data_IF_739600898952
#
_entry.id   IF_739600898952
#
_cell.length_a   1.000
_cell.length_b   1.000
_cell.length_c   1.000
_cell.angle_alpha   90.00
_cell.angle_beta   90.00
_cell.angle_gamma   90.00
#
_symmetry.space_group_name_H-M   'P 1'
#
loop_
_entity.id
_entity.type
_entity.pdbx_description
1 polymer ?
#
# COMPACT_ATOMS: atom_id res chain seq x y z
N UNK A 1 -48.98 -10.27 33.08
CA UNK A 1 -47.98 -9.46 32.26
C UNK A 1 -48.02 -9.53 31.02
N UNK A 2 -47.83 -8.90 29.66
CA UNK A 2 -48.34 -9.25 28.41
C UNK A 2 -46.88 -10.10 27.32
N UNK A 3 -47.11 -10.83 26.99
CA UNK A 3 -46.30 -11.66 26.12
C UNK A 3 -45.59 -10.06 25.35
N UNK A 4 -44.11 -10.14 25.61
CA UNK A 4 -43.30 -9.20 24.55
C UNK A 4 -43.35 -9.66 22.92
N UNK A 5 -44.39 -9.13 22.38
CA UNK A 5 -44.26 -9.55 20.99
C UNK A 5 -42.94 -9.29 20.10
N UNK A 6 -42.14 -10.49 19.87
CA UNK A 6 -40.68 -9.94 18.81
C UNK A 6 -41.01 -9.04 18.09
N UNK A 7 -40.08 -8.14 17.50
CA UNK A 7 -40.41 -6.94 16.86
C UNK A 7 -39.71 -7.66 15.49
N UNK A 8 -40.66 -7.30 14.55
CA UNK A 8 -40.42 -7.88 13.02
C UNK A 8 -39.03 -7.48 12.77
N UNK A 9 -38.19 -8.46 12.98
CA UNK A 9 -36.41 -8.56 11.91
C UNK A 9 -37.21 -8.22 10.61
N UNK A 10 -36.53 -7.03 10.13
CA UNK A 10 -36.24 -6.36 9.30
C UNK A 10 -35.84 -7.24 8.23
N UNK A 11 -36.71 -7.92 7.64
CA UNK A 11 -36.01 -9.09 6.22
C UNK A 11 -35.00 -7.90 5.64
N UNK A 12 -34.00 -8.92 5.18
CA UNK A 12 -33.08 -7.86 4.26
C UNK A 12 -33.06 -8.87 2.96
N UNK A 13 -33.97 -7.69 2.07
CA UNK A 13 -34.14 -9.13 0.82
C UNK A 13 -33.45 -8.73 -0.19
N UNK A 14 -33.39 -9.51 -1.02
CA UNK A 14 -32.31 -9.38 -1.91
C UNK A 14 -32.62 -7.75 -3.13
N UNK A 15 -33.49 -7.46 -2.82
CA UNK A 15 -33.71 -6.03 -3.81
C UNK A 15 -33.02 -4.91 -2.64
N UNK A 16 -32.77 -4.95 -1.55
CA UNK A 16 -32.14 -4.41 -0.75
C UNK A 16 -30.29 -4.88 -0.39
N UNK A 17 -29.95 -6.08 -0.85
CA UNK A 17 -28.88 -6.51 -1.15
C UNK A 17 -28.13 -5.78 -2.02
N UNK A 18 -28.93 -5.82 -3.10
CA UNK A 18 -28.48 -5.24 -4.27
C UNK A 18 -28.56 -3.74 -4.11
N UNK A 19 -29.29 -3.13 -3.95
CA UNK A 19 -29.07 -2.09 -3.93
C UNK A 19 -28.40 -1.28 -2.82
N UNK A 20 -27.69 -1.96 -2.00
CA UNK A 20 -26.71 -1.88 -0.89
C UNK A 20 -25.01 -2.33 -1.90
N UNK A 21 -25.11 -3.39 -2.24
CA UNK A 21 -23.70 -3.68 -2.65
C UNK A 21 -23.77 -4.16 -4.31
N UNK A 22 -24.36 -3.54 -5.23
CA UNK A 22 -23.92 -2.99 -6.44
C UNK A 22 -23.13 -2.41 -6.88
N UNK A 23 -22.70 -1.73 -6.66
CA UNK A 23 -21.49 -0.82 -6.75
C UNK A 23 -20.06 -1.90 -6.38
N UNK A 24 -19.77 -2.15 -5.29
CA UNK A 24 -19.09 -3.77 -4.98
C UNK A 24 -19.22 -4.88 -6.00
N UNK A 25 -20.05 -5.19 -6.19
CA UNK A 25 -20.44 -6.55 -7.27
C UNK A 25 -19.82 -6.04 -8.38
N UNK A 26 -19.70 -4.92 -9.13
CA UNK A 26 -19.63 -4.70 -10.24
C UNK A 26 -18.29 -4.27 -10.21
N UNK A 27 -17.23 -3.49 -9.29
CA UNK A 27 -16.25 -3.25 -9.04
C UNK A 27 -15.34 -4.48 -9.08
N UNK A 28 -15.93 -5.13 -8.43
CA UNK A 28 -15.36 -6.51 -8.70
C UNK A 28 -15.71 -7.72 -9.36
N UNK A 29 -16.14 -6.87 -10.66
CA UNK A 29 -17.02 -7.73 -11.86
C UNK A 29 -17.29 -9.40 -11.14
N UNK A 30 -17.65 -9.59 -10.26
CA UNK A 30 -18.97 -10.49 -9.80
C UNK A 30 -20.01 -10.49 -10.78
N UNK A 31 -19.73 -11.77 -11.71
CA UNK A 31 -21.38 -12.09 -12.23
C UNK A 31 -22.46 -12.07 -11.60
N UNK A 32 -23.41 -11.22 -12.56
CA UNK A 32 -24.88 -11.01 -11.95
C UNK A 32 -25.33 -12.06 -11.63
N UNK A 33 -25.58 -13.29 -12.51
CA UNK A 33 -26.13 -14.88 -12.03
C UNK A 33 -25.52 -15.39 -10.89
N UNK A 34 -24.72 -15.05 -10.01
CA UNK A 34 -24.32 -14.99 -9.06
C UNK A 34 -24.90 -14.64 -7.47
N UNK A 35 -25.31 -13.49 -7.57
CA UNK A 35 -25.74 -12.80 -6.69
C UNK A 35 -26.72 -12.62 -5.79
N UNK A 36 -28.04 -13.33 -6.23
CA UNK A 36 -28.72 -14.36 -5.42
C UNK A 36 -28.37 -15.17 -4.97
N UNK A 37 -27.04 -16.25 -5.08
CA UNK A 37 -27.60 -17.02 -4.37
C UNK A 37 -26.32 -16.70 -3.35
N UNK A 38 -25.14 -15.76 -3.68
CA UNK A 38 -24.52 -14.86 -2.46
C UNK A 38 -25.08 -14.64 -1.61
N UNK A 39 -26.03 -13.79 -2.12
CA UNK A 39 -27.15 -13.32 -0.79
C UNK A 39 -27.54 -14.33 -0.08
N UNK A 40 -27.75 -15.55 -0.34
CA UNK A 40 -28.62 -16.53 0.11
C UNK A 40 -27.41 -16.97 1.58
N UNK A 41 -26.28 -17.00 0.72
CA UNK A 41 -25.60 -17.71 1.52
C UNK A 41 -24.64 -16.53 2.57
N UNK A 42 -24.56 -15.81 2.31
CA UNK A 42 -24.25 -14.37 3.32
C UNK A 42 -25.08 -14.26 4.11
N UNK A 43 -26.27 -14.50 3.95
CA UNK A 43 -28.09 -13.98 5.02
C UNK A 43 -27.69 -15.32 6.10
N UNK A 44 -27.25 -16.64 5.54
CA UNK A 44 -27.65 -17.48 6.21
C UNK A 44 -26.27 -18.30 6.80
N UNK A 45 -25.11 -17.54 6.41
CA UNK A 45 -23.48 -17.84 6.69
C UNK A 45 -23.03 -19.06 6.14
N UNK A 46 -23.51 -19.51 4.82
CA UNK A 46 -23.22 -21.07 4.53
C UNK A 46 -22.01 -20.78 3.85
N UNK A 47 -20.67 -21.67 4.45
CA UNK A 47 -19.61 -21.96 3.88
C UNK A 47 -19.70 -23.56 2.97
N UNK A 48 -19.53 -23.75 2.29
CA UNK A 48 -19.90 -24.94 1.77
C UNK A 48 -18.84 -25.17 0.37
N UNK A 49 -17.83 -24.28 0.55
CA UNK A 49 -16.42 -24.66 -0.61
C UNK A 49 -16.25 -25.83 -0.17
N UNK A 50 -16.67 -26.52 1.32
CA UNK A 50 -15.86 -27.84 1.30
C UNK A 50 -16.38 -28.99 1.04
N UNK A 51 -17.54 -28.64 0.19
CA UNK A 51 -18.46 -29.67 -0.24
C UNK A 51 -18.07 -29.93 -1.62
N UNK A 52 -17.48 -29.29 -2.17
CA UNK A 52 -17.16 -28.95 -3.76
C UNK A 52 -15.80 -29.49 -3.85
N UNK A 53 -14.77 -28.50 -3.25
CA UNK A 53 -13.73 -28.66 -3.08
C UNK A 53 -12.26 -28.98 -1.99
N UNK A 54 -11.81 -30.03 -2.26
CA UNK A 54 -10.58 -30.73 -1.52
C UNK A 54 -9.05 -30.10 -1.69
N UNK A 55 -8.65 -30.16 -0.04
CA UNK A 55 -7.05 -29.68 -0.12
C UNK A 55 -6.43 -31.14 -0.06
N UNK A 56 -5.81 -30.62 -1.02
CA UNK A 56 -4.60 -32.14 -1.28
C UNK A 56 -2.90 -31.82 -0.98
N UNK A 57 -2.09 -32.55 -0.17
CA UNK A 57 -0.72 -32.49 -0.30
C UNK A 57 0.02 -33.82 -1.40
N UNK A 58 0.57 -32.14 -2.31
CA UNK A 58 1.51 -32.80 -3.36
C UNK A 58 2.85 -32.75 -2.60
N UNK A 59 3.46 -33.77 -2.75
CA UNK A 59 4.77 -34.47 -2.58
C UNK A 59 5.61 -34.39 -3.51
N UNK A 60 6.67 -33.31 -3.56
CA UNK A 60 7.47 -32.97 -4.89
C UNK A 60 8.82 -34.46 -4.90
N UNK A 61 9.15 -34.92 -6.03
CA UNK A 61 9.97 -35.93 -6.35
C UNK A 61 11.39 -34.94 -6.91
N UNK A 62 12.40 -35.95 -6.41
CA UNK A 62 13.39 -35.06 -7.64
C UNK A 62 13.16 -35.45 -9.21
N UNK A 63 14.19 -35.57 -9.91
CA UNK A 63 14.63 -35.94 -11.49
C UNK A 63 14.52 -37.43 -10.86
N UNK A 64 15.32 -38.24 -10.16
CA UNK A 64 15.39 -39.83 -10.25
C UNK A 64 13.90 -40.57 -9.47
N UNK A 65 13.21 -39.62 -8.87
CA UNK A 65 11.63 -40.12 -8.40
C UNK A 65 12.12 -40.32 -7.02
N UNK A 66 12.73 -39.80 -6.08
CA UNK A 66 13.16 -39.83 -4.54
C UNK A 66 12.17 -38.89 -3.94
N UNK A 67 11.66 -38.82 -2.87
CA UNK A 67 11.10 -38.10 -2.52
C UNK A 67 12.14 -36.66 -1.80
N UNK A 68 11.55 -35.75 -2.19
CA UNK A 68 12.39 -34.37 -1.82
C UNK A 68 12.79 -34.42 -0.29
N UNK A 69 11.11 -34.53 0.25
CA UNK A 69 10.80 -34.07 1.72
C UNK A 69 10.48 -32.62 1.42
N UNK A 70 9.57 -31.98 0.29
CA UNK A 70 9.19 -31.12 0.58
C UNK A 70 7.70 -31.10 -0.35
N UNK A 71 7.04 -30.35 -0.36
CA UNK A 71 5.21 -30.95 -0.76
C UNK A 71 4.52 -29.30 -0.83
N UNK A 72 3.87 -29.33 -1.63
CA UNK A 72 2.73 -28.03 -2.19
C UNK A 72 1.48 -28.37 -1.81
N UNK A 73 0.76 -27.58 -1.59
CA UNK A 73 -0.69 -27.83 -1.46
C UNK A 73 -1.48 -27.56 -2.84
N UNK A 74 -2.68 -28.46 -2.90
CA UNK A 74 -3.61 -28.16 -4.15
C UNK A 74 -4.78 -27.80 -3.44
N UNK A 75 -5.82 -26.76 -3.75
CA UNK A 75 -7.30 -26.97 -4.07
C UNK A 75 -7.78 -27.59 -5.11
N UNK A 76 -8.65 -28.84 -4.86
CA UNK A 76 -8.63 -29.48 -6.20
C UNK A 76 -10.51 -29.23 -5.99
N UNK A 77 -11.09 -29.72 -7.16
CA UNK A 77 -12.33 -30.34 -7.48
C UNK A 77 -12.47 -31.70 -6.78
N UNK A 78 -13.49 -31.74 -6.00
CA UNK A 78 -13.78 -33.08 -5.54
C UNK A 78 -15.23 -33.55 -5.54
N UNK A 79 -16.12 -32.83 -6.23
CA UNK A 79 -17.51 -33.02 -6.56
C UNK A 79 -17.32 -33.47 -7.86
N UNK A 80 -18.01 -35.03 -8.39
CA UNK A 80 -18.00 -36.17 -9.34
C UNK A 80 -18.88 -34.94 -10.46
N UNK A 81 -19.65 -33.90 -10.25
CA UNK A 81 -20.50 -33.29 -11.55
C UNK A 81 -19.59 -32.62 -11.79
N UNK A 82 -18.43 -31.98 -11.01
CA UNK A 82 -17.68 -30.93 -11.54
C UNK A 82 -18.36 -29.66 -10.95
N UNK A 83 -17.42 -28.25 -11.73
CA UNK A 83 -17.69 -26.97 -11.70
C UNK A 83 -18.11 -26.30 -13.29
N UNK A 84 -19.55 -26.50 -13.07
CA UNK A 84 -19.80 -25.11 -14.17
C UNK A 84 -20.13 -23.93 -14.08
N UNK A 85 -19.21 -22.85 -14.46
CA UNK A 85 -18.88 -21.87 -14.45
C UNK A 85 -20.48 -20.77 -14.96
N UNK A 86 -21.38 -21.16 -15.44
CA UNK A 86 -22.93 -20.50 -15.56
C UNK A 86 -23.81 -20.95 -15.06
N UNK A 87 -23.40 -22.28 -13.90
CA UNK A 87 -24.28 -22.81 -13.09
C UNK A 87 -23.93 -21.32 -11.56
N UNK A 88 -25.37 -20.76 -11.19
CA UNK A 88 -25.45 -19.89 -9.68
C UNK A 88 -25.10 -20.42 -8.61
N UNK A 89 -24.94 -21.84 -8.64
CA UNK A 89 -24.52 -22.37 -7.44
C UNK A 89 -22.91 -22.30 -7.09
N UNK A 90 -22.31 -22.21 -8.05
CA UNK A 90 -20.53 -21.90 -7.77
C UNK A 90 -20.11 -20.82 -7.05
N UNK A 91 -20.65 -19.98 -5.98
CA UNK A 91 -20.18 -19.16 -5.53
C UNK A 91 -19.81 -18.95 -4.18
N UNK A 92 -18.94 -19.17 -3.44
CA UNK A 92 -18.12 -19.99 -2.11
C UNK A 92 -17.82 -18.48 -1.55
N UNK A 93 -18.40 -18.77 -0.49
CA UNK A 93 -17.84 -17.71 0.61
C UNK A 93 -16.48 -18.35 1.33
N UNK A 94 -15.37 -17.05 1.56
CA UNK A 94 -14.44 -18.02 2.18
C UNK A 94 -13.80 -16.74 3.05
N UNK A 95 -13.51 -17.35 4.55
CA UNK A 95 -13.85 -16.75 5.47
C UNK A 95 -12.25 -15.93 5.76
N UNK A 96 -11.99 -14.86 6.73
CA UNK A 96 -11.04 -14.20 6.94
C UNK A 96 -10.72 -14.54 8.63
N UNK A 97 -9.52 -15.80 8.54
CA UNK A 97 -9.06 -16.19 9.65
C UNK A 97 -8.65 -15.31 10.65
N UNK A 98 -7.67 -13.98 9.98
CA UNK A 98 -8.01 -13.18 10.67
C UNK A 98 -7.55 -11.76 10.05
N UNK A 99 -8.03 -10.69 10.36
CA UNK A 99 -7.95 -9.11 10.23
C UNK A 99 -7.27 -8.25 10.95
N UNK A 100 -6.57 -7.28 10.64
CA UNK A 100 -5.62 -6.58 11.76
C UNK A 100 -5.13 -5.11 10.63
N UNK A 101 -4.32 -4.77 11.62
CA UNK A 101 -3.65 -3.11 10.96
C UNK A 101 -2.06 -4.10 11.49
N UNK A 102 -1.24 -3.52 10.35
CA UNK A 102 0.12 -3.90 10.28
C UNK A 102 0.86 -3.77 12.11
N UNK A 103 0.70 -2.77 12.51
CA UNK A 103 1.41 -2.28 13.35
C UNK A 103 0.92 -3.39 15.01
N UNK A 104 -0.30 -3.54 14.63
CA UNK A 104 -1.32 -4.20 15.79
C UNK A 104 -0.47 -6.06 15.52
N UNK A 105 -0.21 -6.34 14.61
CA UNK A 105 -0.14 -7.92 13.87
C UNK A 105 0.56 -8.54 15.08
N UNK A 106 1.82 -7.78 15.23
CA UNK A 106 2.66 -8.83 16.19
C UNK A 106 2.21 -9.09 17.68
N UNK A 107 1.58 -8.12 18.24
CA UNK A 107 0.58 -7.96 19.80
C UNK A 107 -0.63 -8.82 19.40
N UNK A 108 -1.25 -8.54 18.66
CA UNK A 108 -2.09 -9.69 18.49
C UNK A 108 -2.23 -11.28 18.80
N UNK A 109 -0.92 -11.57 17.85
CA UNK A 109 -0.34 -12.85 17.85
C UNK A 109 0.05 -13.44 19.15
N UNK A 110 0.54 -12.29 20.47
CA UNK A 110 0.75 -12.31 21.76
C UNK A 110 -0.40 -12.83 22.46
N UNK A 111 -1.31 -12.08 22.16
CA UNK A 111 -2.35 -11.89 23.11
C UNK A 111 -3.67 -12.76 22.76
N UNK A 112 -3.44 -12.82 21.39
CA UNK A 112 -5.35 -13.33 21.03
C UNK A 112 -5.06 -14.71 21.12
N UNK A 113 -6.20 -15.31 21.69
CA UNK A 113 -6.01 -17.28 21.94
C UNK A 113 -5.88 -17.62 21.35
N UNK A 114 -5.22 -18.85 20.47
CA UNK A 114 -5.14 -19.85 19.17
C UNK A 114 -4.46 -19.15 18.18
N UNK A 115 -4.56 -18.14 18.11
CA UNK A 115 -4.43 -16.79 17.01
C UNK A 115 -3.34 -17.33 16.25
N UNK A 116 -1.62 -17.46 16.91
CA UNK A 116 -0.71 -17.78 16.56
C UNK A 116 -0.59 -19.27 16.40
N UNK A 117 -1.20 -20.05 16.63
CA UNK A 117 -1.03 -21.99 16.67
C UNK A 117 -1.69 -22.11 15.14
N UNK A 118 -3.07 -21.08 14.71
CA UNK A 118 -3.49 -21.51 13.98
C UNK A 118 -3.01 -20.58 12.85
N UNK A 119 -1.99 -19.35 12.37
CA UNK A 119 -1.85 -18.86 11.35
C UNK A 119 0.34 -19.77 11.32
N UNK A 120 0.33 -20.34 12.54
CA UNK A 120 1.52 -21.38 12.37
C UNK A 120 1.21 -22.74 11.80
N UNK A 121 -0.22 -23.22 11.90
CA UNK A 121 -0.81 -23.98 10.51
C UNK A 121 -1.33 -23.72 9.70
N UNK A 122 -1.88 -22.62 9.13
CA UNK A 122 -1.89 -22.13 8.09
C UNK A 122 -0.64 -22.33 7.06
N UNK A 123 0.20 -21.47 7.69
CA UNK A 123 1.70 -21.39 7.37
C UNK A 123 2.67 -23.00 7.26
N UNK A 124 2.22 -23.67 7.48
CA UNK A 124 2.84 -25.67 7.98
C UNK A 124 4.23 -24.92 8.47
N UNK A 125 4.41 -23.92 9.38
CA UNK A 125 5.27 -23.65 10.18
C UNK A 125 5.81 -24.63 11.56
N UNK A 126 7.08 -25.23 11.63
CA UNK A 126 7.36 -26.35 12.61
C UNK A 126 7.25 -25.54 13.91
N UNK A 127 6.82 -25.64 15.07
CA UNK A 127 6.51 -24.84 15.91
C UNK A 127 7.21 -26.02 17.45
N UNK A 128 7.63 -27.36 17.10
CA UNK A 128 8.72 -28.12 18.24
C UNK A 128 9.48 -27.21 18.63
N UNK A 129 9.02 -27.34 20.21
CA UNK A 129 10.70 -26.85 20.47
C UNK A 129 10.78 -25.06 20.40
N UNK A 130 10.30 -24.99 19.67
CA UNK A 130 10.32 -22.99 19.85
C UNK A 130 9.47 -22.44 21.20
N UNK A 131 10.30 -21.33 21.32
CA UNK A 131 9.51 -20.28 22.40
C UNK A 131 7.95 -19.53 21.40
N UNK A 132 6.95 -18.75 22.01
CA UNK A 132 5.96 -18.37 21.58
C UNK A 132 6.86 -17.08 20.77
N UNK A 133 7.56 -16.57 21.22
CA UNK A 133 8.30 -14.81 20.88
C UNK A 133 8.86 -15.45 19.19
N UNK A 134 9.55 -16.77 18.87
CA UNK A 134 10.37 -17.27 18.09
C UNK A 134 9.06 -17.72 16.50
N UNK A 135 8.18 -18.23 17.57
CA UNK A 135 6.78 -18.43 16.63
C UNK A 135 6.14 -17.16 16.33
N UNK A 136 6.02 -16.32 17.17
CA UNK A 136 5.25 -15.09 16.86
C UNK A 136 6.12 -14.06 15.52
N UNK A 137 7.99 -14.21 15.60
CA UNK A 137 8.58 -13.67 14.57
C UNK A 137 8.55 -14.14 13.13
N UNK A 138 8.31 -15.62 13.36
CA UNK A 138 8.80 -16.30 12.20
C UNK A 138 7.10 -16.30 11.18
N UNK A 139 6.15 -16.28 12.26
CA UNK A 139 4.31 -16.30 11.62
C UNK A 139 4.53 -14.66 10.73
N UNK A 140 5.52 -13.24 11.38
CA UNK A 140 5.13 -11.99 11.17
C UNK A 140 6.22 -11.79 9.76
N UNK A 141 7.19 -12.57 9.82
CA UNK A 141 7.84 -13.23 8.52
C UNK A 141 7.24 -13.69 7.03
N UNK A 142 6.94 -14.75 7.43
CA UNK A 142 6.31 -15.73 6.24
C UNK A 142 4.88 -15.19 5.86
N UNK A 143 3.79 -14.44 7.07
CA UNK A 143 2.48 -14.05 6.35
C UNK A 143 2.60 -13.46 5.64
N UNK A 144 3.53 -12.56 5.30
CA UNK A 144 3.27 -11.41 3.71
C UNK A 144 2.77 -12.12 2.17
N UNK A 145 3.08 -13.72 2.41
CA UNK A 145 2.86 -14.46 1.14
C UNK A 145 1.12 -14.83 1.56
N UNK A 146 0.81 -14.99 2.27
CA UNK A 146 -0.42 -15.08 2.87
C UNK A 146 -1.77 -13.76 2.90
N UNK A 147 -0.95 -12.87 3.08
CA UNK A 147 -1.70 -11.36 3.31
C UNK A 147 -2.19 -10.97 2.36
N UNK A 148 -3.64 -10.64 2.28
CA UNK A 148 -4.56 -9.54 1.29
C UNK A 148 -5.04 -8.39 2.31
N UNK A 149 -5.02 -7.48 1.36
CA UNK A 149 -5.53 -6.36 1.56
C UNK A 149 -6.92 -5.49 1.51
N UNK A 150 -7.46 -4.61 1.75
CA UNK A 150 -8.53 -3.64 1.20
C UNK A 150 -8.21 -2.52 1.67
N UNK A 151 -8.68 -1.08 1.48
CA UNK A 151 -9.31 -0.16 2.23
C UNK A 151 -10.48 0.61 1.97
N UNK A 152 -11.39 1.16 2.33
CA UNK A 152 -12.81 1.61 2.45
C UNK A 152 -12.54 2.96 1.86
N UNK A 153 -12.92 3.31 0.51
CA UNK A 153 -12.52 4.22 -0.30
C UNK A 153 -13.30 5.30 -0.16
N UNK A 154 -14.19 5.55 0.71
CA UNK A 154 -15.22 6.71 1.17
C UNK A 154 -14.56 7.02 2.36
N UNK A 155 -13.44 6.61 3.46
CA UNK A 155 -12.91 6.96 4.88
C UNK A 155 -12.36 8.31 4.86
N UNK A 156 -12.85 9.25 5.43
CA UNK A 156 -12.16 10.47 5.55
C UNK A 156 -10.65 10.57 5.30
N UNK A 157 -9.80 10.67 4.70
CA UNK A 157 -8.67 11.29 4.69
C UNK A 157 -7.69 11.44 5.88
N UNK A 158 -6.65 10.68 6.12
CA UNK A 158 -5.99 10.50 7.58
C UNK A 158 -7.16 10.05 8.78
N UNK A 159 -8.18 9.19 8.13
CA UNK A 159 -8.96 8.52 9.72
C UNK A 159 -8.57 7.21 9.52
N UNK A 160 -8.53 6.47 11.07
CA UNK A 160 -8.06 4.97 10.99
C UNK A 160 -8.81 4.22 9.68
N UNK A 161 -9.74 4.74 10.06
CA UNK A 161 -10.81 3.40 8.30
C UNK A 161 -10.30 3.84 7.47
N UNK A 162 -9.66 4.59 6.69
CA UNK A 162 -8.44 5.07 5.47
C UNK A 162 -7.58 4.07 5.23
N UNK A 163 -7.00 3.73 6.70
CA UNK A 163 -6.29 2.48 6.57
C UNK A 163 -6.42 1.21 5.98
N UNK A 164 -5.19 0.75 4.73
CA UNK A 164 -5.39 -0.65 4.61
C UNK A 164 -5.64 -1.48 5.96
N UNK A 165 -6.47 -2.43 5.35
CA UNK A 165 -6.95 -3.33 6.65
C UNK A 165 -6.91 -5.01 5.74
N UNK A 166 -5.23 -5.33 6.72
CA UNK A 166 -5.01 -6.86 6.01
C UNK A 166 -5.21 -8.36 6.72
N UNK A 167 -5.42 -8.90 5.75
CA UNK A 167 -6.04 -10.10 6.24
C UNK A 167 -5.55 -11.26 5.90
N UNK A 168 -5.56 -12.17 6.80
CA UNK A 168 -5.00 -13.56 5.89
C UNK A 168 -6.49 -14.59 6.16
N UNK A 169 -6.93 -15.31 4.85
CA UNK A 169 -7.76 -16.22 4.57
C UNK A 169 -7.68 -17.60 5.67
N UNK A 170 -9.00 -18.00 5.69
CA UNK A 170 -9.34 -19.59 6.23
C UNK A 170 -7.97 -20.50 6.12
N UNK A 171 -8.21 -21.77 6.05
CA UNK A 171 -7.13 -23.06 5.83
C UNK A 171 -7.39 -23.20 4.03
N UNK A 172 -8.65 -22.82 3.60
CA UNK A 172 -9.09 -23.26 2.31
C UNK A 172 -8.45 -21.90 1.71
N UNK A 173 -8.96 -20.73 1.75
CA UNK A 173 -8.48 -19.91 0.60
C UNK A 173 -7.26 -19.65 0.97
N UNK A 174 -6.64 -19.54 1.98
CA UNK A 174 -4.90 -19.36 1.89
C UNK A 174 -4.40 -20.56 1.04
N UNK A 175 -4.73 -21.64 0.66
CA UNK A 175 -4.24 -22.93 -0.43
C UNK A 175 -4.43 -22.47 -1.57
N UNK A 176 -5.20 -21.36 -1.95
CA UNK A 176 -6.11 -21.51 -3.60
C UNK A 176 -4.32 -20.96 -3.95
N UNK A 177 -3.68 -21.27 -4.95
CA UNK A 177 -2.43 -21.53 -5.48
C UNK A 177 -2.61 -20.08 -6.76
N UNK A 178 -1.19 -19.57 -7.19
CA UNK A 178 -1.21 -18.67 -8.01
C UNK A 178 -0.99 -19.50 -9.52
N UNK A 179 -2.08 -18.91 -10.99
CA UNK A 179 -2.07 -18.96 -11.52
C UNK A 179 -1.87 -18.05 -12.68
N UNK A 180 -1.19 -17.94 -13.96
CA UNK A 180 -1.08 -16.61 -14.50
C UNK A 180 -2.50 -16.81 -15.69
N UNK A 181 -3.14 -18.29 -15.49
CA UNK A 181 -4.25 -18.73 -16.08
C UNK A 181 -5.43 -19.40 -15.30
N UNK A 182 -5.77 -18.32 -14.44
CA UNK A 182 -6.53 -18.69 -13.21
C UNK A 182 -7.81 -19.44 -13.43
N UNK A 183 -8.32 -20.42 -12.79
CA UNK A 183 -9.36 -21.34 -12.84
C UNK A 183 -10.50 -20.14 -11.77
N UNK A 184 -10.23 -19.75 -11.12
CA UNK A 184 -11.63 -19.01 -10.00
C UNK A 184 -10.84 -17.15 -10.00
N UNK A 185 -11.71 -16.54 -9.37
CA UNK A 185 -11.59 -15.46 -8.97
C UNK A 185 -11.77 -15.32 -7.70
N UNK A 186 -10.89 -14.91 -6.47
CA UNK A 186 -11.27 -14.70 -5.43
C UNK A 186 -11.09 -13.20 -4.98
N UNK A 187 -11.88 -12.25 -4.61
CA UNK A 187 -12.27 -10.85 -4.27
C UNK A 187 -12.46 -10.53 -2.65
N UNK A 188 -11.99 -9.57 -2.55
CA UNK A 188 -12.84 -9.04 -0.90
C UNK A 188 -14.17 -8.70 -1.11
N UNK A 189 -15.09 -9.09 0.06
CA UNK A 189 -16.51 -8.11 -0.14
C UNK A 189 -17.07 -8.20 1.39
N UNK A 190 -17.05 -6.44 1.86
CA UNK A 190 -17.69 -6.32 2.67
C UNK A 190 -19.42 -6.61 2.95
N UNK A 191 -19.96 -7.56 3.59
CA UNK A 191 -21.40 -7.66 4.02
C UNK A 191 -21.59 -6.17 4.66
N UNK A 192 -22.88 -5.59 4.96
CA UNK A 192 -23.00 -4.17 5.23
C UNK A 192 -23.84 -4.68 6.76
N UNK A 193 -24.49 -5.77 6.52
CA UNK A 193 -25.80 -5.96 7.34
C UNK A 193 -25.17 -6.53 8.47
N UNK A 194 -23.77 -7.41 8.71
CA UNK A 194 -23.02 -7.63 9.86
C UNK A 194 -21.74 -7.10 10.01
N UNK A 195 -21.68 -6.13 9.13
CA UNK A 195 -19.98 -5.43 9.30
C UNK A 195 -19.00 -6.20 9.18
N UNK A 196 -18.81 -7.45 8.58
CA UNK A 196 -17.81 -8.24 8.27
C UNK A 196 -17.21 -8.55 6.59
N UNK A 197 -16.35 -8.46 6.62
CA UNK A 197 -15.54 -9.04 5.16
C UNK A 197 -15.09 -10.27 4.96
N UNK A 198 -15.84 -10.85 3.75
CA UNK A 198 -14.99 -12.30 3.25
C UNK A 198 -14.58 -12.10 1.89
N UNK A 199 -13.84 -13.22 1.72
CA UNK A 199 -13.85 -13.31 0.19
C UNK A 199 -14.89 -14.51 -0.44
N UNK A 200 -15.14 -13.79 -1.52
CA UNK A 200 -15.63 -14.56 -2.53
C UNK A 200 -15.14 -14.68 -3.68
N UNK A 201 -15.08 -16.33 -3.63
CA UNK A 201 -14.44 -17.08 -4.78
C UNK A 201 -15.89 -17.61 -5.81
N UNK A 202 -15.40 -17.67 -7.10
CA UNK A 202 -16.46 -17.90 -8.33
C UNK A 202 -15.05 -18.56 -9.54
N UNK A 203 -15.39 -19.49 -10.26
CA UNK A 203 -14.86 -19.90 -11.37
C UNK A 203 -15.09 -18.94 -12.40
N UNK A 204 -14.16 -18.90 -13.25
CA UNK A 204 -14.21 -18.13 -15.15
C UNK A 204 -14.02 -19.23 -15.91
N UNK A 205 -13.79 -20.30 -15.57
CA UNK A 205 -14.38 -21.82 -16.59
C UNK A 205 -15.10 -23.12 -15.98
N UNK A 206 -14.97 -23.58 -16.95
CA UNK A 206 -15.61 -24.90 -16.37
C UNK A 206 -14.07 -26.04 -15.66
N UNK A 207 -14.64 -26.44 -14.87
CA UNK A 207 -13.55 -27.45 -13.93
C UNK A 207 -14.06 -28.52 -13.76
N UNK A 208 -13.52 -29.94 -13.99
CA UNK A 208 -13.48 -31.29 -13.96
C UNK A 208 -13.34 -31.86 -12.52
N UNK A 209 -13.74 -32.92 -11.85
CA UNK A 209 -13.23 -33.62 -10.88
C UNK A 209 -11.56 -33.89 -11.07
N UNK A 210 -11.02 -33.53 -9.74
CA UNK A 210 -9.95 -33.69 -9.78
C UNK A 210 -8.54 -32.38 -10.17
N UNK A 211 -9.36 -31.78 -10.99
CA UNK A 211 -8.96 -30.03 -11.61
C UNK A 211 -8.57 -29.23 -10.26
N UNK A 212 -7.12 -29.00 -10.48
CA UNK A 212 -6.72 -27.54 -9.44
C UNK A 212 -7.62 -26.15 -9.70
N UNK A 213 -8.18 -25.30 -8.16
CA UNK A 213 -8.44 -24.43 -8.44
C UNK A 213 -7.55 -23.44 -8.12
N UNK A 214 -7.21 -21.95 -8.72
CA UNK A 214 -6.17 -21.26 -9.02
C UNK A 214 -6.43 -20.14 -9.15
N UNK A 215 -5.81 -18.94 -8.69
CA UNK A 215 -6.35 -17.39 -8.69
C UNK A 215 -5.18 -16.43 -9.21
N UNK A 216 -5.06 -15.43 -9.81
CA UNK A 216 -4.17 -14.65 -10.06
C UNK A 216 -4.02 -13.51 -8.58
N UNK A 217 -2.63 -13.44 -8.32
CA UNK A 217 -2.06 -12.80 -6.99
C UNK A 217 -1.49 -11.43 -7.71
N UNK A 218 -1.62 -11.20 -8.52
CA UNK A 218 -0.93 -10.40 -9.28
C UNK A 218 -2.10 -9.81 -10.55
N UNK A 219 -3.36 -9.66 -9.90
CA UNK A 219 -4.42 -9.42 -11.14
C UNK A 219 -4.58 -7.92 -11.44
N UNK A 220 -5.15 -7.10 -12.39
CA UNK A 220 -4.93 -5.83 -12.52
C UNK A 220 -3.58 -5.38 -12.92
N UNK A 221 -2.93 -5.56 -12.82
CA UNK A 221 -0.89 -5.51 -13.39
C UNK A 221 -0.83 -6.17 -14.76
N UNK A 222 -0.73 -4.89 -15.71
CA UNK A 222 -0.20 -5.06 -17.31
C UNK A 222 1.16 -5.37 -17.59
N UNK A 223 1.92 -4.42 -16.69
CA UNK A 223 3.46 -4.60 -16.93
C UNK A 223 3.81 -5.96 -16.41
N UNK A 224 4.63 -6.44 -16.92
CA UNK A 224 5.04 -7.92 -17.23
C UNK A 224 5.70 -7.83 -16.08
N UNK A 225 6.83 -7.03 -15.79
CA UNK A 225 8.08 -6.51 -14.72
C UNK A 225 7.45 -6.21 -13.85
N UNK A 226 6.31 -5.56 -13.95
CA UNK A 226 5.21 -5.29 -12.52
C UNK A 226 5.18 -6.36 -11.82
N UNK A 227 3.95 -7.01 -12.96
CA UNK A 227 3.50 -8.71 -12.30
C UNK A 227 4.67 -9.50 -11.41
N UNK A 228 5.77 -9.89 -12.45
CA UNK A 228 6.86 -10.70 -11.90
C UNK A 228 7.47 -10.31 -10.64
N UNK A 229 7.49 -8.88 -10.38
CA UNK A 229 7.87 -8.34 -8.92
C UNK A 229 7.14 -8.89 -8.08
N UNK A 230 5.50 -8.33 -8.41
CA UNK A 230 4.15 -8.21 -7.27
C UNK A 230 4.12 -10.53 -7.28
N UNK A 231 4.80 -11.12 -7.79
CA UNK A 231 4.44 -12.47 -7.68
C UNK A 231 6.08 -12.70 -6.91
N UNK A 232 7.15 -12.30 -6.85
CA UNK A 232 8.24 -12.56 -5.75
C UNK A 232 7.79 -13.77 -4.66
N UNK A 233 6.51 -13.01 -3.74
CA UNK A 233 6.44 -13.95 -2.52
C UNK A 233 6.07 -15.64 -3.01
N UNK A 234 5.28 -15.71 -3.90
CA UNK A 234 4.63 -16.87 -4.52
C UNK A 234 5.75 -17.52 -5.71
N UNK A 235 6.39 -16.82 -6.27
CA UNK A 235 7.02 -17.10 -7.53
C UNK A 235 8.46 -16.47 -7.74
N UNK A 236 9.22 -17.60 -6.82
CA UNK A 236 10.34 -16.93 -6.99
C UNK A 236 11.20 -16.89 -8.23
N UNK A 237 11.91 -15.32 -8.01
CA UNK A 237 12.41 -15.39 -9.19
C UNK A 237 13.69 -14.17 -8.88
N UNK A 238 14.75 -14.45 -9.88
CA UNK A 238 15.74 -13.53 -10.13
C UNK A 238 15.03 -12.22 -10.99
N UNK A 239 15.62 -11.19 -10.28
CA UNK A 239 15.24 -9.70 -10.60
C UNK A 239 16.45 -8.93 -10.69
N UNK A 240 17.61 -9.46 -10.65
CA UNK A 240 19.27 -8.58 -10.35
C UNK A 240 19.66 -8.23 -12.26
N UNK A 241 18.53 -9.02 -13.24
CA UNK A 241 19.19 -8.79 -14.21
C UNK A 241 18.43 -7.05 -14.91
N UNK A 242 17.46 -6.47 -14.04
CA UNK A 242 16.84 -5.75 -14.48
C UNK A 242 18.09 -4.11 -14.03
N UNK A 243 18.00 -3.59 -14.62
CA UNK A 243 18.64 -1.95 -13.96
C UNK A 243 17.45 -1.37 -12.82
N UNK A 244 18.39 -1.08 -12.14
CA UNK A 244 18.22 -0.93 -10.98
C UNK A 244 18.29 1.01 -10.60
N UNK A 245 18.65 1.45 -11.61
CA UNK A 245 18.76 3.29 -11.68
C UNK A 245 17.42 3.89 -11.64
N UNK A 246 17.39 4.80 -11.22
CA UNK A 246 15.90 5.65 -10.74
C UNK A 246 16.01 6.26 -11.82
N UNK A 247 14.79 6.85 -13.05
CA UNK A 247 14.69 7.30 -13.63
C UNK A 247 13.73 8.50 -13.46
N UNK A 248 14.06 9.61 -14.57
CA UNK A 248 13.14 10.83 -14.21
C UNK A 248 12.01 10.23 -14.85
N UNK A 249 10.41 10.26 -14.31
CA UNK A 249 9.11 10.00 -15.22
C UNK A 249 8.51 11.23 -15.99
N UNK A 250 8.21 11.19 -16.92
CA UNK A 250 7.72 11.99 -17.64
C UNK A 250 6.42 12.77 -17.28
N UNK A 251 5.76 13.84 -18.21
CA UNK A 251 5.27 14.78 -17.24
C UNK A 251 3.69 13.98 -16.87
N UNK A 252 3.44 13.18 -17.50
CA UNK A 252 1.90 12.34 -16.90
C UNK A 252 1.76 11.99 -15.44
N UNK A 253 3.50 11.87 -15.16
CA UNK A 253 3.50 11.08 -13.50
C UNK A 253 3.35 12.16 -12.55
N UNK A 254 3.39 13.96 -13.33
CA UNK A 254 3.91 15.06 -12.04
C UNK A 254 2.09 15.02 -12.12
N UNK A 255 0.99 14.97 -13.23
CA UNK A 255 -0.32 15.33 -13.29
C UNK A 255 -0.93 14.00 -12.51
N UNK A 256 -0.72 13.14 -12.76
CA UNK A 256 -1.76 11.83 -12.79
C UNK A 256 -2.86 11.79 -11.18
N UNK A 257 -1.94 12.97 -10.45
CA UNK A 257 -2.96 13.09 -8.81
C UNK A 257 -2.84 14.60 -8.30
N UNK A 258 -2.78 15.11 -9.23
CA UNK A 258 -2.72 16.84 -8.96
C UNK A 258 -3.08 17.52 -9.56
N UNK A 259 -3.75 18.68 -9.53
CA UNK A 259 -4.60 19.54 -9.70
C UNK A 259 -3.53 20.77 -10.30
N UNK A 260 -3.37 21.00 -11.47
CA UNK A 260 -2.90 21.80 -12.26
C UNK A 260 -3.29 23.16 -11.58
N UNK A 261 -1.67 23.90 -11.36
CA UNK A 261 -1.35 25.48 -10.23
C UNK A 261 -0.82 26.25 -12.01
N UNK A 262 -1.95 26.86 -12.09
CA UNK A 262 -1.34 27.93 -13.02
C UNK A 262 -0.54 29.09 -12.43
N UNK A 263 0.51 29.27 -13.13
CA UNK A 263 1.63 30.28 -12.84
C UNK A 263 0.90 31.58 -12.72
N UNK A 264 1.40 32.30 -11.79
CA UNK A 264 1.30 33.64 -11.60
C UNK A 264 1.50 34.44 -12.99
N UNK A 265 0.74 35.48 -13.20
CA UNK A 265 1.38 36.46 -14.62
C UNK A 265 1.83 37.24 -14.17
N UNK A 266 3.23 37.17 -14.23
CA UNK A 266 4.91 37.78 -13.55
C UNK A 266 4.52 39.37 -14.59
N UNK A 267 4.00 39.47 -15.82
CA UNK A 267 3.60 41.19 -16.63
C UNK A 267 3.16 41.95 -15.36
N UNK A 268 2.25 41.67 -14.44
CA UNK A 268 2.06 42.35 -13.27
C UNK A 268 2.64 43.18 -12.96
N UNK A 269 2.38 44.46 -11.87
CA UNK A 269 3.07 45.03 -11.18
C UNK A 269 3.04 45.01 -10.06
N UNK A 270 3.69 44.19 -9.08
CA UNK A 270 3.11 43.71 -7.75
C UNK A 270 4.20 45.07 -6.63
N UNK A 271 3.36 45.83 -5.89
CA UNK A 271 3.68 46.82 -4.89
C UNK A 271 3.95 46.12 -3.55
N UNK A 272 5.03 46.93 -2.68
CA UNK A 272 5.53 46.51 -1.61
C UNK A 272 4.30 46.71 -0.60
N UNK A 273 4.67 45.96 0.33
CA UNK A 273 3.48 45.89 1.18
C UNK A 273 3.42 48.03 1.94
N UNK A 274 1.84 47.92 2.14
CA UNK A 274 2.30 49.47 2.75
C UNK A 274 3.19 49.49 4.47
N UNK A 275 3.88 50.48 3.99
CA UNK A 275 4.75 51.51 5.06
C UNK A 275 4.56 52.41 5.97
N UNK A 276 2.66 52.53 5.44
CA UNK A 276 2.31 54.13 6.31
C UNK A 276 1.39 53.33 7.25
N UNK A 277 0.85 52.11 6.74
CA UNK A 277 -0.24 51.72 8.09
C UNK A 277 0.10 49.77 8.48
N UNK A 278 -0.42 49.63 9.56
CA UNK A 278 -0.86 48.39 9.78
C UNK A 278 -1.00 47.31 8.59
N UNK A 279 -0.34 46.47 8.29
CA UNK A 279 -0.28 45.55 7.50
C UNK A 279 -1.18 44.41 7.77
N UNK A 280 -2.82 44.25 7.24
CA UNK A 280 -3.81 43.25 7.42
C UNK A 280 -3.63 42.15 6.87
N UNK A 281 -3.51 41.06 7.84
CA UNK A 281 -3.46 39.95 7.60
C UNK A 281 -4.52 39.18 7.77
N UNK A 282 -5.31 38.27 7.15
CA UNK A 282 -6.33 37.03 6.76
C UNK A 282 -5.70 35.31 7.21
N UNK A 283 -6.02 34.87 7.80
CA UNK A 283 -5.82 33.61 8.43
C UNK A 283 -6.60 32.94 8.79
N UNK A 284 -6.51 31.27 8.43
CA UNK A 284 -7.18 30.38 8.96
C UNK A 284 -6.28 29.23 9.62
N UNK A 285 -5.49 29.81 10.10
CA UNK A 285 -4.01 29.30 10.98
C UNK A 285 -4.73 29.28 12.50
N UNK A 286 -5.16 28.51 13.53
CA UNK A 286 -5.25 29.63 15.02
C UNK A 286 -4.17 29.91 15.84
N UNK A 287 -2.84 29.35 15.38
CA UNK A 287 -2.00 29.68 15.90
C UNK A 287 -1.22 31.32 15.71
N UNK A 288 -1.31 31.33 14.59
CA UNK A 288 -1.24 32.69 13.86
C UNK A 288 -2.53 34.05 14.32
N UNK A 289 -3.48 33.49 14.63
CA UNK A 289 -4.23 34.38 15.49
C UNK A 289 -4.16 34.23 16.50
N UNK A 290 -3.41 33.51 17.03
CA UNK A 290 -3.26 33.86 18.89
C UNK A 290 -1.95 34.37 18.89
N UNK A 291 -0.69 34.36 18.28
CA UNK A 291 0.42 34.81 18.29
C UNK A 291 1.07 35.99 17.33
N UNK A 292 0.35 35.97 16.37
CA UNK A 292 0.75 37.26 15.98
C UNK A 292 0.28 38.61 16.34
N UNK A 293 1.40 38.90 17.55
CA UNK A 293 1.08 39.79 18.66
C UNK A 293 1.74 41.48 18.44
N UNK A 294 2.99 41.69 17.01
CA UNK A 294 3.08 42.35 16.94
C UNK A 294 2.32 43.62 15.94
N UNK A 295 2.72 44.97 16.74
CA UNK A 295 1.58 46.00 16.72
C UNK A 295 1.54 47.09 14.76
N UNK A 296 2.58 46.03 14.08
CA UNK A 296 2.95 45.94 12.96
C UNK A 296 1.90 45.66 11.72
N UNK A 297 1.27 44.10 12.40
CA UNK A 297 0.13 43.71 12.02
C UNK A 297 -1.36 43.42 12.64
N UNK A 298 -2.15 43.58 12.04
CA UNK A 298 -3.67 43.71 12.25
C UNK A 298 -4.29 42.55 11.57
N UNK A 299 -4.98 41.47 12.42
CA UNK A 299 -5.67 40.80 11.87
C UNK A 299 -6.84 41.02 11.43
N UNK A 300 -7.34 40.64 10.50
CA UNK A 300 -9.02 40.72 9.54
C UNK A 300 -9.70 39.69 9.16
N UNK A 301 -10.93 39.81 9.64
CA UNK A 301 -11.86 38.41 9.75
C UNK A 301 -12.09 37.86 7.66
N UNK A 302 -12.04 38.96 6.84
CA UNK A 302 -11.92 39.16 5.76
C UNK A 302 -10.71 38.88 4.82
N UNK A 303 -10.68 38.06 3.90
CA UNK A 303 -9.58 37.87 2.88
C UNK A 303 -9.51 38.63 1.87
N UNK A 304 -10.66 39.38 1.44
CA UNK A 304 -11.16 40.75 0.78
C UNK A 304 -10.40 41.60 0.99
N UNK A 305 -10.67 42.36 2.76
CA UNK A 305 -9.59 43.34 3.32
C UNK A 305 -7.78 43.14 3.77
N UNK A 306 -7.43 42.05 3.89
CA UNK A 306 -5.97 41.56 3.86
C UNK A 306 -5.14 42.29 2.80
N UNK A 307 -3.96 42.50 3.52
CA UNK A 307 -2.39 41.89 2.56
C UNK A 307 -1.98 41.24 2.61
N UNK A 308 -2.03 40.25 3.30
CA UNK A 308 -1.52 39.09 3.13
C UNK A 308 -2.17 37.90 3.60
N UNK A 309 -2.36 37.14 2.73
CA UNK A 309 -3.47 35.49 2.93
C UNK A 309 -2.36 35.00 3.14
N UNK A 310 -2.79 34.28 5.14
CA UNK A 310 -1.85 33.21 5.06
C UNK A 310 -2.38 32.29 5.64
N UNK A 311 -2.50 30.88 4.78
CA UNK A 311 -3.24 29.68 4.09
C UNK A 311 -2.65 28.33 4.96
N UNK A 312 -3.38 27.70 5.68
CA UNK A 312 -3.03 26.64 5.89
C UNK A 312 -3.54 25.58 4.45
N UNK A 313 -4.93 25.70 4.42
CA UNK A 313 -5.47 25.22 3.17
C UNK A 313 -5.13 25.50 2.09
N UNK A 314 -4.65 23.88 1.48
CA UNK A 314 -3.55 24.52 -0.27
C UNK A 314 -4.59 25.59 -0.99
N UNK A 315 -3.63 26.22 -1.61
CA UNK A 315 -4.13 27.48 -2.76
C UNK A 315 -3.81 27.02 -4.26
N UNK A 316 -4.90 27.37 -5.34
CA UNK A 316 -4.76 26.88 -6.51
C UNK A 316 -4.39 27.85 -7.29
N UNK A 317 -5.07 28.69 -6.86
CA UNK A 317 -5.51 29.84 -8.02
C UNK A 317 -4.35 31.29 -8.39
N UNK A 318 -2.94 30.26 -8.45
CA UNK A 318 -2.27 31.77 -8.14
C UNK A 318 -2.20 32.72 -9.52
N UNK A 319 -2.26 32.30 -10.89
CA UNK A 319 -3.03 33.17 -12.05
C UNK A 319 -3.65 34.39 -11.50
N UNK A 320 -4.69 34.06 -11.26
CA UNK A 320 -6.10 34.83 -11.43
C UNK A 320 -5.58 35.59 -9.95
N UNK A 321 -5.11 35.20 -8.68
CA UNK A 321 -4.55 35.79 -7.79
C UNK A 321 -3.82 37.15 -7.92
N UNK A 322 -2.78 36.90 -9.23
CA UNK A 322 -1.45 37.69 -9.32
C UNK A 322 -2.27 38.75 -10.57
N UNK A 323 -3.44 38.41 -11.10
CA UNK A 323 -4.32 39.21 -12.27
C UNK A 323 -5.47 40.45 -11.50
N UNK A 324 -5.90 40.13 -10.04
CA UNK A 324 -6.56 40.35 -9.89
C UNK A 324 -6.59 41.53 -8.14
N UNK A 325 -5.20 40.74 -8.06
CA UNK A 325 -5.19 41.15 -6.44
C UNK A 325 -3.44 41.07 -6.39
N UNK A 326 -2.87 41.89 -7.46
CA UNK A 326 -1.21 41.79 -7.48
C UNK A 326 -0.71 42.84 -6.32
N UNK A 327 -1.32 43.46 -5.52
CA UNK A 327 -0.65 44.33 -4.17
C UNK A 327 -1.00 43.25 -2.92
N UNK A 328 -1.64 42.06 -3.15
CA UNK A 328 -1.46 40.72 -1.88
C UNK A 328 -0.18 39.77 -2.17
N UNK A 329 -0.10 39.76 -0.73
CA UNK A 329 0.57 38.28 -0.94
C UNK A 329 0.25 36.92 -0.35
N UNK A 330 0.91 35.99 -0.28
CA UNK A 330 0.40 34.47 -0.08
C UNK A 330 1.19 33.82 0.42
N UNK A 331 1.07 33.29 1.21
CA UNK A 331 1.98 32.58 2.42
C UNK A 331 2.29 31.13 1.25
N UNK A 332 2.09 30.95 -0.22
CA UNK A 332 2.37 29.41 -0.11
C UNK A 332 3.38 29.97 -2.45
N UNK A 333 3.75 28.77 -2.86
CA UNK A 333 4.30 28.91 -4.28
C UNK A 333 3.57 27.70 -4.94
N UNK A 334 3.01 27.88 -6.45
CA UNK A 334 2.42 27.24 -7.50
C UNK A 334 3.93 26.61 -7.22
N UNK A 335 2.80 25.19 -7.28
CA UNK A 335 4.04 23.69 -7.40
C UNK A 335 5.05 23.28 -6.45
N UNK A 336 5.10 23.94 -5.15
CA UNK A 336 5.78 23.72 -4.18
C UNK A 336 5.86 21.93 -3.38
N UNK A 337 4.89 21.41 -4.03
CA UNK A 337 4.38 20.01 -3.47
C UNK A 337 5.50 18.88 -4.26
N UNK A 338 6.52 19.67 -5.33
CA UNK A 338 7.81 19.52 -6.16
C UNK A 338 8.85 19.22 -4.64
N UNK A 339 9.14 19.82 -3.58
CA UNK A 339 10.05 19.75 -2.84
C UNK A 339 9.46 19.17 -1.19
N UNK A 340 7.94 19.11 -0.94
CA UNK A 340 7.15 19.39 0.25
C UNK A 340 6.22 17.87 -0.21
N UNK A 341 6.23 16.66 -1.42
CA UNK A 341 5.80 15.45 -1.40
C UNK A 341 6.85 14.74 -1.42
N UNK A 342 6.64 13.27 -0.86
CA UNK A 342 7.46 12.36 -0.77
C UNK A 342 8.42 11.87 -2.00
N UNK A 343 7.34 11.65 -3.03
CA UNK A 343 7.22 11.20 -4.45
C UNK A 343 8.37 11.84 -4.90
N UNK A 344 7.56 12.87 -5.37
CA UNK A 344 8.71 14.41 -6.44
C UNK A 344 9.96 14.38 -5.17
N UNK A 345 10.28 15.01 -4.33
CA UNK A 345 11.38 15.63 -3.70
C UNK A 345 12.69 14.65 -4.17
N UNK A 346 12.31 13.41 -3.82
CA UNK A 346 13.70 12.75 -4.33
C UNK A 346 13.67 12.69 -5.93
N UNK A 347 13.09 12.77 -7.29
CA UNK A 347 13.32 13.24 -8.35
C UNK A 347 13.99 14.47 -8.48
N UNK A 348 13.57 15.92 -8.06
CA UNK A 348 14.25 17.01 -8.08
C UNK A 348 15.40 16.66 -7.47
N UNK A 349 15.49 16.60 -6.33
CA UNK A 349 16.57 16.54 -5.66
C UNK A 349 18.22 15.40 -6.47
N UNK A 350 17.63 14.60 -7.48
CA UNK A 350 18.45 13.44 -8.18
C UNK A 350 18.95 14.60 -9.16
N UNK A 351 18.53 15.71 -9.46
CA UNK A 351 18.62 16.43 -10.65
C UNK A 351 20.38 16.86 -10.30
N UNK A 352 20.43 17.21 -8.86
CA UNK A 352 21.91 17.89 -8.66
C UNK A 352 23.11 17.01 -8.77
N UNK A 353 23.19 15.73 -9.20
CA UNK A 353 23.74 14.80 -10.04
C UNK A 353 24.48 14.99 -10.90
N UNK A 354 26.03 14.86 -10.72
CA UNK A 354 26.64 15.44 -12.21
C UNK A 354 27.37 13.54 -12.75
N UNK A 355 27.17 12.89 -13.94
CA UNK A 355 27.18 12.07 -13.94
C UNK A 355 28.74 11.81 -13.90
N UNK A 356 29.53 12.30 -13.24
CA UNK A 356 31.33 12.47 -13.28
C UNK A 356 32.23 11.33 -12.27
N UNK A 357 31.10 10.69 -11.36
CA UNK A 357 32.49 10.19 -10.44
C UNK A 357 32.20 8.81 -11.07
N UNK A 358 33.52 7.91 -10.05
CA UNK A 358 33.01 6.85 -10.03
C UNK A 358 32.17 6.00 -9.26
N UNK A 359 30.94 5.75 -9.82
CA UNK A 359 30.18 5.39 -8.84
C UNK A 359 29.74 3.97 -8.37
N UNK A 360 29.66 3.71 -7.03
CA UNK A 360 29.08 2.24 -6.07
C UNK A 360 27.84 2.15 -6.87
N UNK A 361 28.06 0.99 -7.63
CA UNK A 361 26.76 0.34 -8.59
C UNK A 361 25.31 0.36 -7.22
N UNK A 362 25.98 0.02 -5.88
CA UNK A 362 24.54 0.06 -5.17
C UNK A 362 24.60 1.68 -4.29
N UNK A 363 25.02 2.22 -4.73
CA UNK A 363 24.40 3.76 -4.07
C UNK A 363 23.95 4.43 -4.85
N UNK A 364 23.38 5.65 -4.30
CA UNK A 364 22.30 6.41 -5.05
C UNK A 364 22.92 7.66 -5.31
N UNK A 365 23.08 8.75 -5.54
CA UNK A 365 23.19 9.91 -5.87
C UNK A 365 22.11 10.81 -5.70
N UNK A 366 21.88 12.10 -5.18
CA UNK A 366 22.78 12.56 -4.24
C UNK A 366 23.48 11.51 -2.96
N UNK A 367 24.52 11.66 -2.05
CA UNK A 367 25.06 11.17 -1.19
C UNK A 367 23.91 11.75 -0.04
N UNK A 368 23.51 12.47 0.07
CA UNK A 368 22.65 13.13 1.65
C UNK A 368 20.69 13.14 1.20
N UNK A 369 20.86 12.30 0.04
CA UNK A 369 19.50 11.56 -0.30
C UNK A 369 19.38 10.37 -0.14
N UNK A 370 18.84 9.63 1.01
CA UNK A 370 18.61 8.31 0.86
C UNK A 370 18.09 7.70 -0.43
N UNK A 371 18.85 6.54 -0.92
CA UNK A 371 17.92 5.54 -1.99
C UNK A 371 16.50 5.43 -1.92
N UNK A 372 16.00 6.35 -2.76
CA UNK A 372 14.46 6.05 -2.67
C UNK A 372 13.98 5.42 -4.35
N UNK A 373 12.91 4.85 -3.93
CA UNK A 373 11.86 3.87 -5.30
C UNK A 373 10.51 4.04 -4.70
N UNK A 374 9.91 4.43 -6.25
CA UNK A 374 7.88 4.42 -5.44
C UNK A 374 7.83 3.14 -6.19
N UNK A 375 6.97 2.77 -5.07
CA UNK A 375 6.48 1.34 -4.97
C UNK A 375 5.21 0.75 -5.94
N UNK A 376 4.90 2.14 -6.75
CA UNK A 376 3.70 1.96 -7.82
C UNK A 376 4.45 2.03 -9.09
N UNK A 377 5.69 2.59 -9.59
CA UNK A 377 6.19 2.92 -10.61
C UNK A 377 7.46 2.15 -10.81
N UNK A 378 8.47 1.75 -9.76
CA UNK A 378 9.52 1.44 -9.87
C UNK A 378 9.93 -0.02 -8.87
N UNK A 379 8.81 -0.54 -8.47
CA UNK A 379 8.99 -1.84 -8.30
C UNK A 379 10.17 -3.01 -8.60
N UNK A 380 9.97 -3.75 -9.83
CA UNK A 380 10.52 -3.69 -10.58
C UNK A 380 12.60 -3.38 -10.27
N UNK A 381 12.52 -2.29 -10.40
CA UNK A 381 13.93 -1.60 -9.65
C UNK A 381 14.52 -1.54 -8.62
N UNK A 382 13.17 -1.78 -7.77
CA UNK A 382 13.27 -2.05 -6.07
C UNK A 382 14.02 -3.31 -5.77
N UNK A 383 13.48 -4.16 -5.97
CA UNK A 383 13.35 -5.57 -6.30
C UNK A 383 14.41 -6.12 -6.51
N UNK A 384 14.94 -5.59 -7.87
CA UNK A 384 16.76 -5.95 -8.83
C UNK A 384 17.57 -5.45 -7.49
N UNK A 385 18.00 -4.20 -7.18
CA UNK A 385 18.59 -3.75 -6.17
C UNK A 385 18.20 -4.68 -4.41
N UNK A 386 17.38 -4.35 -4.28
CA UNK A 386 16.63 -5.37 -2.98
C UNK A 386 17.62 -6.82 -2.87
N UNK A 387 17.59 -7.78 -4.36
CA UNK A 387 18.38 -8.73 -4.50
C UNK A 387 19.50 -8.84 -4.31
N UNK A 388 20.39 -7.47 -5.14
CA UNK A 388 21.59 -7.23 -5.19
C UNK A 388 22.30 -6.54 -3.80
N UNK A 389 21.46 -6.05 -3.01
CA UNK A 389 22.08 -6.35 -1.93
C UNK A 389 22.39 -7.12 -0.94
N UNK A 390 21.24 -7.56 -0.39
CA UNK A 390 21.38 -9.23 -0.42
C UNK A 390 22.38 -10.39 -0.63
N UNK A 391 22.67 -10.51 -1.59
CA UNK A 391 23.75 -10.69 -2.26
C UNK A 391 25.51 -11.06 -1.89
N UNK A 392 25.16 -10.12 -1.39
CA UNK A 392 26.34 -8.86 -1.11
C UNK A 392 26.59 -8.90 0.70
N UNK A 393 25.35 -9.30 1.13
CA UNK A 393 25.25 -9.30 2.26
C UNK A 393 24.88 -8.09 3.20
N UNK A 394 24.75 -7.03 2.62
CA UNK A 394 24.37 -6.39 3.28
C UNK A 394 23.59 -5.36 3.69
N UNK A 395 23.08 -4.68 4.93
CA UNK A 395 21.99 -4.62 5.50
C UNK A 395 21.29 -3.51 4.50
N UNK A 396 19.63 -4.40 4.62
CA UNK A 396 18.64 -4.38 3.85
C UNK A 396 17.40 -3.91 4.86
N UNK A 397 17.81 -2.71 5.59
CA UNK A 397 16.49 -1.86 6.15
C UNK A 397 15.65 -0.98 5.33
N UNK A 398 14.89 -0.70 4.86
CA UNK A 398 14.14 0.26 4.25
C UNK A 398 12.87 0.72 5.09
N UNK A 399 12.69 1.93 5.22
CA UNK A 399 11.80 2.84 5.61
C UNK A 399 10.47 2.90 4.39
N UNK A 400 9.17 2.46 4.50
CA UNK A 400 8.15 2.79 3.08
C UNK A 400 6.65 3.98 4.22
N UNK A 401 6.72 4.62 3.41
CA UNK A 401 6.16 5.63 3.68
C UNK A 401 5.18 6.21 2.60
N UNK A 402 3.83 6.47 2.82
CA UNK A 402 2.74 7.07 2.11
C UNK A 402 3.47 8.72 1.22
N UNK A 403 2.84 8.67 0.30
CA UNK A 403 3.33 10.16 -0.41
C UNK A 403 2.64 11.22 0.53
N UNK A 404 1.44 11.20 0.74
CA UNK A 404 0.93 12.56 1.50
C UNK A 404 0.50 12.48 2.93
N UNK A 405 0.84 11.79 3.39
CA UNK A 405 0.41 11.20 4.94
C UNK A 405 1.48 11.79 5.70
N UNK A 406 0.95 11.78 7.25
CA UNK A 406 1.95 12.86 8.07
C UNK A 406 1.89 12.24 9.08
N UNK A 407 2.23 12.66 10.22
CA UNK A 407 2.54 12.26 12.06
C UNK A 407 2.96 11.05 11.98
N UNK A 408 3.20 10.35 11.70
CA UNK A 408 4.09 8.87 11.43
C UNK A 408 2.84 7.76 11.22
N UNK A 409 1.87 8.50 10.50
CA UNK A 409 1.12 7.67 9.87
C UNK A 409 1.32 6.31 8.82
N UNK A 410 1.08 5.09 9.09
CA UNK A 410 1.28 4.08 7.22
C UNK A 410 2.57 4.24 7.30
N UNK A 411 3.53 4.42 8.33
CA UNK A 411 5.05 3.98 8.43
C UNK A 411 5.27 2.57 8.68
N UNK A 412 6.29 1.80 7.58
CA UNK A 412 6.33 0.59 8.07
C UNK A 412 7.77 0.38 7.91
N UNK A 413 8.74 -0.27 8.68
CA UNK A 413 10.20 -0.20 8.74
C UNK A 413 10.31 -2.05 8.59
N UNK A 414 11.43 -2.55 7.73
CA UNK A 414 11.14 -3.90 7.69
C UNK A 414 12.31 -4.55 6.77
N UNK A 415 13.29 -4.97 6.65
CA UNK A 415 13.65 -5.84 5.72
C UNK A 415 13.45 -7.01 5.21
N UNK A 416 12.35 -7.14 5.09
CA UNK A 416 11.27 -8.69 4.38
C UNK A 416 11.02 -8.15 3.06
N UNK A 417 11.62 -8.72 2.08
CA UNK A 417 11.03 -8.37 0.84
C UNK A 417 9.71 -8.61 0.34
N UNK A 418 8.96 -9.47 0.61
CA UNK A 418 7.48 -10.01 0.70
C UNK A 418 6.77 -8.95 1.65
N UNK A 419 7.37 -8.50 2.23
CA UNK A 419 6.44 -7.73 3.29
C UNK A 419 6.51 -6.13 2.02
N UNK A 420 7.91 -6.06 1.53
CA UNK A 420 7.69 -4.49 1.16
C UNK A 420 6.72 -4.69 -0.08
N UNK A 421 6.95 -5.75 -1.05
CA UNK A 421 6.20 -5.93 -1.98
C UNK A 421 4.30 -6.15 -1.90
N UNK A 422 4.03 -6.75 -0.93
CA UNK A 422 2.75 -6.47 -0.51
C UNK A 422 2.64 -4.96 -0.15
N UNK A 423 3.11 -4.30 0.48
CA UNK A 423 2.93 -2.93 0.63
C UNK A 423 2.16 -2.29 -0.27
N UNK A 424 3.01 -2.42 -1.70
CA UNK A 424 2.70 -1.50 -3.27
C UNK A 424 1.10 -2.01 -3.07
N UNK A 425 0.19 -2.80 -2.87
CA UNK A 425 -0.83 -2.74 -3.18
C UNK A 425 -2.13 -2.50 -1.73
N UNK A 426 -1.43 -1.56 -0.66
CA UNK A 426 -1.75 -1.09 0.30
C UNK A 426 -2.17 0.97 -0.02
N UNK A 427 -1.99 0.90 -1.14
CA UNK A 427 -1.71 2.45 -1.94
C UNK A 427 -0.27 2.82 -1.97
N UNK A 428 -0.13 3.88 -2.72
CA UNK A 428 1.11 4.68 -2.92
C UNK A 428 1.99 5.08 -2.19
N UNK A 429 3.29 4.20 -2.25
CA UNK A 429 4.14 4.49 -1.04
C UNK A 429 5.60 4.59 -1.70
N UNK A 430 6.78 5.47 -0.87
CA UNK A 430 8.10 5.12 -0.95
C UNK A 430 8.64 4.60 -0.58
N UNK A 431 9.55 3.82 -1.10
CA UNK A 431 10.52 3.05 0.05
C UNK A 431 11.86 3.99 -0.15
N UNK A 432 12.38 3.92 1.24
CA UNK A 432 13.75 4.61 1.53
C UNK A 432 14.80 3.51 1.97
N UNK A 433 16.15 3.49 1.79
CA UNK A 433 17.38 2.76 2.25
C UNK A 433 17.13 3.49 3.70
N UNK A 434 17.12 3.04 4.87
CA UNK A 434 17.95 3.20 6.11
C UNK A 434 19.17 2.64 6.02
N UNK A 435 20.02 3.51 6.78
CA UNK A 435 21.67 3.59 6.52
C UNK A 435 22.23 3.65 7.85
N UNK A 436 22.67 2.79 8.57
CA UNK A 436 23.30 2.51 9.77
C UNK A 436 22.27 1.97 11.01
N UNK A 437 21.31 1.13 11.12
CA UNK A 437 20.85 0.52 12.14
C UNK A 437 21.84 -0.90 12.02
N UNK A 438 22.51 -0.76 11.91
CA UNK A 438 24.03 -1.80 11.91
C UNK A 438 25.10 -0.43 11.99
N UNK A 439 25.70 0.22 12.79
CA UNK A 439 26.61 0.96 12.83
C UNK A 439 27.56 1.60 12.09
N UNK A 440 27.17 1.67 10.83
CA UNK A 440 28.14 2.39 10.14
C UNK A 440 26.98 3.63 9.68
N UNK A 441 26.59 4.59 10.20
CA UNK A 441 26.26 6.10 10.14
C UNK A 441 26.60 6.93 9.01
N UNK A 442 25.76 7.23 8.07
CA UNK A 442 26.27 8.09 7.22
C UNK A 442 27.02 9.19 7.66
N UNK A 443 26.73 9.46 9.05
CA UNK A 443 27.45 10.71 9.55
C UNK A 443 29.02 10.28 9.69
N UNK A 444 29.51 9.15 9.84
CA UNK A 444 30.96 8.89 9.40
C UNK A 444 31.71 8.74 8.37
N UNK A 445 30.62 8.23 7.14
CA UNK A 445 31.16 8.53 5.50
C UNK A 445 30.67 10.20 5.26
N UNK A 446 29.98 10.41 5.63
CA UNK A 446 30.32 12.41 5.34
C UNK A 446 30.88 13.06 6.10
N UNK A 447 31.04 12.60 7.02
CA UNK A 447 32.31 13.84 7.57
C UNK A 447 34.09 13.16 7.39
N UNK A 448 34.07 11.72 6.94
CA UNK A 448 35.11 11.46 5.96
C UNK A 448 35.27 12.06 4.94
N UNK A 449 34.50 12.32 3.92
CA UNK A 449 34.13 12.78 2.50
C UNK A 449 34.77 14.27 2.98
N UNK A 450 33.94 14.82 3.75
CA UNK A 450 34.04 16.07 4.29
C UNK A 450 35.66 16.67 4.32
N UNK A 451 36.29 15.84 4.81
CA UNK A 451 37.50 16.17 5.67
C UNK A 451 38.59 15.71 4.18
N UNK A 452 37.77 15.06 3.35
CA UNK A 452 38.99 15.10 1.80
C UNK A 452 38.65 16.01 0.87
N UNK A 453 37.85 16.67 0.89
CA UNK A 453 37.60 17.70 0.38
C UNK A 453 37.95 18.99 0.75
N UNK A 454 38.18 19.15 2.08
CA UNK A 454 39.20 20.12 3.11
C UNK A 454 40.10 20.59 2.86
N UNK A 455 40.63 19.06 2.61
CA UNK A 455 42.27 18.96 2.74
C UNK A 455 42.73 18.94 1.24
N UNK A 456 41.89 18.98 -0.57
CA UNK A 456 42.08 19.07 -1.27
C UNK A 456 42.35 20.75 -1.18
N UNK A 457 41.44 21.25 -0.61
CA UNK A 457 40.99 22.70 -0.74
C UNK A 457 42.05 23.26 -0.31
N UNK A 458 43.06 22.85 0.88
CA UNK A 458 44.32 23.66 1.84
C UNK A 458 45.34 22.81 1.05
N UNK A 459 45.56 22.12 -0.38
CA UNK A 459 46.65 21.98 -0.71
C UNK A 459 45.98 22.16 -2.07
N UNK A 460 45.35 23.63 -2.82
CA UNK A 460 45.48 23.78 -3.87
C UNK A 460 45.64 25.51 -3.40
N UNK A 461 46.19 26.04 -2.83
CA UNK A 461 46.13 27.67 -2.15
C UNK A 461 47.39 27.61 -1.90
#
# INVERSE_FOLDING_TARGET
>A
MPHATAEPQVQFSYEDFVKLHRVQLESAAVPERYWHKLHDKLKDEVFDAGSVFGLMRVEHVDEDGEETGKYSWKAAVTDDEGVDYLDEKHIYLIDHAWSYSADKARAQLRVVPGLAERMAGIMDLKTEGKTKEEIVEEIFNEMWKYNQTYSFANAPKGSEESFAVWYIMDEFGSRIQHSYEPSCRLVPFFYVPMQLTFSILFPVKNLEEGEEITRDYAENTDDPLVKKAKLLPWVPADMTYIGHQQEEPGEEYFEKYRREEPLPNLDKTFPPLPGDRRIKVFTDEQYLQQYLTSDRFELVNNAKDADILWLMEHFFDHKEFSEEMPEKFINQFPHEAVLTVKDLMPIVARRVSSATEQQDELESQPYWLSQTYNLSTELPQFASLFQKRESKGLDNHWICKPYNLSRGLDIHITSNLNYIIKLSDSGPKVSLLLHGLTGNSYLLKFTRKKQKNEQNFKSAF
#
